data_IF_667459274719
#
_entry.id   IF_667459274719
#
_cell.length_a   1.000
_cell.length_b   1.000
_cell.length_c   1.000
_cell.angle_alpha   90.00
_cell.angle_beta   90.00
_cell.angle_gamma   90.00
#
_symmetry.space_group_name_H-M   'P 1'
#
loop_
_entity.id
_entity.type
_entity.pdbx_description
1 polymer ?
#
# COMPACT_ATOMS: atom_id res chain seq x y z
N UNK A 1 29.48 9.39 -26.61
CA UNK A 1 28.05 10.32 -25.80
C UNK A 1 29.03 10.01 -24.23
N UNK A 2 29.34 11.01 -23.86
CA UNK A 2 30.22 10.98 -23.06
C UNK A 2 29.96 11.07 -21.37
N UNK A 3 29.96 9.73 -20.79
CA UNK A 3 29.50 9.36 -19.08
C UNK A 3 29.57 10.66 -18.29
N UNK A 4 30.10 11.36 -18.82
CA UNK A 4 30.50 12.39 -17.22
C UNK A 4 28.66 13.67 -17.90
N UNK A 5 28.50 13.36 -18.88
CA UNK A 5 26.94 14.31 -19.77
C UNK A 5 26.10 13.57 -19.24
N UNK A 6 25.72 12.43 -18.53
CA UNK A 6 24.29 11.36 -18.17
C UNK A 6 24.80 11.56 -16.43
N UNK A 7 26.15 11.80 -16.12
CA UNK A 7 26.16 12.08 -14.76
C UNK A 7 25.27 13.31 -13.95
N UNK A 8 26.02 14.30 -15.02
CA UNK A 8 26.04 15.82 -14.66
C UNK A 8 23.77 16.03 -14.48
N UNK A 9 23.55 14.90 -16.24
CA UNK A 9 21.93 15.27 -15.87
C UNK A 9 20.93 14.48 -14.64
N UNK A 10 21.57 13.11 -14.65
CA UNK A 10 21.15 12.81 -12.99
C UNK A 10 21.17 13.02 -12.20
N UNK A 11 22.35 13.97 -12.11
CA UNK A 11 22.44 14.92 -10.64
C UNK A 11 21.59 16.39 -10.65
N UNK A 12 21.21 16.94 -11.97
CA UNK A 12 19.91 18.02 -12.01
C UNK A 12 19.11 17.59 -11.72
N UNK A 13 18.63 15.59 -11.82
CA UNK A 13 17.26 15.46 -11.84
C UNK A 13 17.20 15.32 -10.19
N UNK A 14 18.11 15.00 -9.57
CA UNK A 14 18.80 14.85 -8.08
C UNK A 14 18.13 15.71 -7.72
N UNK A 15 19.22 16.88 -8.12
CA UNK A 15 18.84 18.60 -7.41
C UNK A 15 17.61 18.68 -7.44
N UNK A 16 16.24 18.95 -7.93
CA UNK A 16 15.46 18.96 -8.76
C UNK A 16 14.39 18.40 -7.14
N UNK A 17 14.34 17.24 -7.56
CA UNK A 17 13.34 16.43 -6.43
C UNK A 17 13.96 16.66 -5.00
N UNK A 18 15.12 17.20 -5.05
CA UNK A 18 15.81 17.61 -3.50
C UNK A 18 14.67 18.76 -2.79
N UNK A 19 15.01 19.80 -4.03
CA UNK A 19 14.28 21.01 -3.88
C UNK A 19 13.10 20.73 -3.56
N UNK A 20 12.20 20.17 -4.46
CA UNK A 20 10.74 19.66 -4.46
C UNK A 20 10.34 19.03 -2.95
N UNK A 21 11.24 18.11 -2.52
CA UNK A 21 11.45 17.59 -1.23
C UNK A 21 11.28 18.88 0.04
N UNK A 22 12.67 19.72 -0.36
CA UNK A 22 12.68 20.85 0.68
C UNK A 22 11.50 21.50 0.73
N UNK A 23 10.87 22.03 -0.53
CA UNK A 23 9.67 22.97 -0.48
C UNK A 23 8.55 22.49 -0.04
N UNK A 24 8.40 21.51 -0.21
CA UNK A 24 7.30 20.22 0.84
C UNK A 24 7.55 20.24 2.26
N UNK A 25 8.75 20.26 2.66
CA UNK A 25 9.01 19.87 4.36
C UNK A 25 8.91 21.66 4.53
N UNK A 26 9.57 22.74 4.28
CA UNK A 26 9.02 23.84 4.38
C UNK A 26 7.53 23.83 4.70
N UNK A 27 6.64 24.10 3.74
CA UNK A 27 5.08 23.96 3.82
C UNK A 27 4.74 22.97 4.82
N UNK A 28 5.07 22.25 5.15
CA UNK A 28 4.36 21.00 5.91
C UNK A 28 4.60 21.63 7.34
N UNK A 29 5.93 22.57 7.76
CA UNK A 29 6.49 22.94 9.33
C UNK A 29 5.90 24.05 9.57
N UNK A 30 5.47 24.93 8.28
CA UNK A 30 4.27 25.99 8.73
C UNK A 30 3.15 25.60 8.76
N UNK A 31 2.49 24.40 8.50
CA UNK A 31 1.22 24.22 9.23
C UNK A 31 0.80 24.17 10.79
N UNK A 32 -0.54 25.07 10.85
CA UNK A 32 -1.00 25.52 12.14
C UNK A 32 -1.68 24.28 13.06
N UNK A 33 -0.92 24.18 13.88
CA UNK A 33 -1.27 23.19 15.13
C UNK A 33 -3.06 23.18 15.48
N UNK A 34 -3.35 23.58 14.84
CA UNK A 34 -5.21 23.83 14.72
C UNK A 34 -5.73 23.40 13.53
N UNK A 35 -5.05 22.96 12.28
CA UNK A 35 -5.12 22.36 11.05
C UNK A 35 -5.64 20.96 11.27
N UNK A 36 -6.83 20.73 10.43
CA UNK A 36 -7.62 19.76 10.90
C UNK A 36 -6.93 18.14 10.18
N UNK A 37 -6.92 16.91 11.22
CA UNK A 37 -6.23 15.99 11.08
C UNK A 37 -5.56 15.23 9.05
N UNK A 38 -7.33 15.37 8.29
CA UNK A 38 -7.13 14.88 7.26
C UNK A 38 -6.24 15.48 6.44
N UNK A 39 -5.71 16.88 6.41
CA UNK A 39 -5.25 17.90 5.58
C UNK A 39 -3.58 17.79 5.75
N UNK A 40 -3.29 17.34 7.29
CA UNK A 40 -1.75 17.06 8.09
C UNK A 40 -1.75 15.77 7.19
N UNK A 41 -2.39 14.86 7.23
CA UNK A 41 -2.17 13.65 6.57
C UNK A 41 -2.08 13.44 4.98
N UNK A 42 -2.85 14.33 4.79
CA UNK A 42 -2.64 14.37 2.81
C UNK A 42 -1.58 15.31 2.69
N UNK A 43 -0.67 16.07 3.51
CA UNK A 43 0.37 17.05 3.29
C UNK A 43 1.52 15.95 3.51
N UNK A 44 1.83 14.82 4.76
CA UNK A 44 2.40 14.09 5.42
C UNK A 44 2.38 13.01 3.96
N UNK A 45 1.57 12.41 3.24
CA UNK A 45 1.57 11.44 2.48
C UNK A 45 2.04 12.30 1.01
N UNK A 46 1.74 13.01 0.63
CA UNK A 46 2.71 13.90 -0.23
C UNK A 46 4.28 14.24 -0.15
N UNK A 47 4.70 14.33 1.00
CA UNK A 47 5.76 14.33 1.47
C UNK A 47 6.74 13.24 1.74
N UNK A 48 6.04 11.72 1.78
CA UNK A 48 6.42 10.52 2.05
C UNK A 48 6.61 10.15 0.54
N UNK A 49 5.51 10.65 -0.41
CA UNK A 49 5.86 9.90 -1.85
C UNK A 49 6.89 10.75 -2.39
N UNK A 50 7.31 12.18 -1.99
CA UNK A 50 8.09 12.50 -2.91
C UNK A 50 9.55 12.06 -1.72
N UNK A 51 9.61 11.59 -1.27
CA UNK A 51 10.49 10.85 -0.43
C UNK A 51 11.08 9.81 -1.03
N UNK A 52 9.99 8.57 -0.99
CA UNK A 52 10.42 7.67 -1.83
C UNK A 52 10.47 7.60 -2.99
N UNK A 53 10.18 8.59 -4.04
CA UNK A 53 10.38 8.99 -5.18
C UNK A 53 12.13 9.65 -5.58
N UNK A 54 12.83 10.23 -4.18
CA UNK A 54 14.16 11.05 -4.33
C UNK A 54 14.98 9.58 -4.10
N UNK A 55 14.34 8.53 -3.16
CA UNK A 55 15.49 7.15 -2.52
C UNK A 55 15.46 6.40 -4.03
N UNK A 56 14.29 6.30 -4.75
CA UNK A 56 14.62 5.24 -5.58
C UNK A 56 15.50 6.06 -7.29
N UNK A 57 15.35 7.06 -7.08
CA UNK A 57 16.67 7.59 -7.75
C UNK A 57 18.07 7.60 -7.37
N UNK A 58 18.42 7.38 -5.89
CA UNK A 58 19.37 7.37 -4.87
C UNK A 58 20.12 5.96 -5.28
N UNK A 59 18.96 5.34 -5.58
CA UNK A 59 19.50 3.60 -5.82
C UNK A 59 20.16 3.70 -6.96
N UNK A 60 20.19 4.44 -7.83
CA UNK A 60 20.83 4.09 -9.00
C UNK A 60 22.54 4.12 -8.88
N UNK A 61 23.36 2.48 -9.67
CA UNK A 61 24.76 2.59 -9.26
C UNK A 61 25.74 3.63 -9.59
N UNK A 62 25.47 4.38 -10.32
CA UNK A 62 26.32 5.86 -10.78
C UNK A 62 26.53 6.60 -9.49
N UNK A 63 25.86 6.76 -8.36
CA UNK A 63 26.27 7.70 -7.38
C UNK A 63 26.90 6.80 -6.13
N UNK A 64 27.05 5.35 -6.35
CA UNK A 64 28.32 4.52 -5.62
C UNK A 64 29.36 5.24 -6.45
N UNK A 65 29.68 5.62 -6.97
CA UNK A 65 31.10 5.15 -7.81
C UNK A 65 31.66 7.30 -8.08
N UNK A 66 30.41 7.82 -7.44
CA UNK A 66 30.68 9.48 -7.95
C UNK A 66 31.40 9.83 -6.45
N UNK A 67 32.69 10.45 -6.13
CA UNK A 67 33.01 11.04 -4.85
C UNK A 67 32.85 12.10 -5.48
N UNK A 68 32.24 13.13 -4.43
CA UNK A 68 32.74 14.87 -4.50
C UNK A 68 33.70 15.16 -4.28
N UNK A 69 34.43 15.46 -4.92
CA UNK A 69 35.64 16.22 -4.13
C UNK A 69 35.83 17.79 -4.65
N UNK A 70 35.57 18.44 -3.73
CA UNK A 70 36.16 20.20 -4.10
C UNK A 70 37.23 20.82 -5.11
N UNK A 71 37.02 20.98 -5.84
CA UNK A 71 37.83 21.66 -6.99
C UNK A 71 38.40 23.12 -6.27
N UNK A 72 37.74 23.42 -5.29
CA UNK A 72 37.78 25.07 -4.62
C UNK A 72 37.38 24.83 -3.20
N UNK A 73 38.75 25.76 -2.51
CA UNK A 73 38.34 25.36 -0.99
C UNK A 73 37.94 26.70 -0.55
N UNK A 74 37.52 26.94 0.50
CA UNK A 74 37.14 28.51 1.09
C UNK A 74 38.67 28.84 1.39
N UNK A 75 38.76 30.32 1.59
CA UNK A 75 40.10 30.66 1.50
C UNK A 75 40.49 30.98 3.59
N UNK A 76 39.23 30.96 4.06
CA UNK A 76 38.90 31.72 5.71
C UNK A 76 39.13 30.02 6.51
N UNK A 77 38.21 29.29 5.74
CA UNK A 77 38.64 27.85 6.66
C UNK A 77 38.24 26.82 5.25
N UNK A 78 39.57 26.09 5.27
CA UNK A 78 39.66 24.89 4.16
C UNK A 78 38.63 24.06 4.66
N UNK A 79 38.75 23.68 6.01
CA UNK A 79 38.36 22.46 6.32
C UNK A 79 36.48 21.97 6.71
N UNK A 80 36.40 23.68 6.51
CA UNK A 80 34.50 23.52 6.92
C UNK A 80 33.86 22.67 5.50
N UNK A 81 34.11 23.00 4.53
CA UNK A 81 33.48 21.83 3.52
C UNK A 81 33.38 20.31 3.69
N UNK A 82 34.60 19.51 4.29
CA UNK A 82 34.82 18.25 4.76
C UNK A 82 34.05 17.94 5.91
N UNK A 83 34.24 18.87 7.20
CA UNK A 83 33.51 18.59 7.94
C UNK A 83 32.01 18.82 8.32
N UNK A 84 31.40 19.68 7.38
CA UNK A 84 30.15 20.42 7.54
C UNK A 84 29.52 19.71 6.49
N UNK A 85 29.54 20.38 5.10
CA UNK A 85 28.68 19.91 3.85
C UNK A 85 29.13 18.53 3.67
N UNK A 86 30.31 18.23 3.29
CA UNK A 86 30.51 16.44 2.92
C UNK A 86 30.47 15.90 3.82
N UNK A 87 30.05 15.82 5.09
CA UNK A 87 30.15 14.95 6.54
C UNK A 87 29.16 13.87 6.00
N UNK A 88 29.92 12.62 5.69
CA UNK A 88 28.95 11.44 5.54
C UNK A 88 28.57 10.52 7.26
N UNK A 89 29.18 11.27 8.18
CA UNK A 89 28.67 10.82 9.11
C UNK A 89 27.40 10.86 9.56
N UNK A 90 26.47 9.78 10.31
CA UNK A 90 25.19 9.66 10.14
C UNK A 90 25.02 10.49 11.46
N UNK A 91 23.89 11.08 11.75
CA UNK A 91 23.18 11.48 12.56
C UNK A 91 23.13 11.68 13.94
N UNK A 92 23.64 12.00 15.17
CA UNK A 92 23.48 10.94 16.51
C UNK A 92 22.72 10.13 16.38
N UNK A 93 21.07 10.62 16.48
CA UNK A 93 20.11 9.89 17.04
C UNK A 93 19.68 8.86 16.38
N UNK A 94 20.19 8.88 14.78
CA UNK A 94 20.17 7.60 13.85
C UNK A 94 21.38 6.56 14.69
N UNK A 95 22.67 7.26 14.76
CA UNK A 95 23.39 6.29 15.49
C UNK A 95 23.14 5.82 16.52
N UNK A 96 22.57 6.43 17.68
CA UNK A 96 22.23 5.79 18.81
C UNK A 96 20.86 4.67 18.42
N UNK A 97 20.19 4.89 17.84
CA UNK A 97 19.18 3.90 17.18
C UNK A 97 20.17 2.98 16.15
N UNK A 98 20.94 2.88 15.55
CA UNK A 98 21.63 1.69 14.83
C UNK A 98 22.44 0.71 15.99
N UNK A 99 22.66 1.40 17.02
CA UNK A 99 23.51 1.06 18.07
C UNK A 99 22.69 0.40 19.03
N UNK A 100 21.43 0.85 18.96
CA UNK A 100 20.49 0.15 19.96
C UNK A 100 19.63 -1.23 19.31
N UNK A 101 19.92 -1.52 17.51
CA UNK A 101 19.68 -2.41 17.23
C UNK A 101 20.78 -3.66 17.36
N UNK A 102 21.61 -3.09 17.05
CA UNK A 102 22.83 -3.78 16.73
C UNK A 102 23.03 -4.22 18.57
N UNK A 103 22.94 -3.93 19.41
CA UNK A 103 23.01 -4.30 20.69
C UNK A 103 21.88 -5.65 21.01
N UNK A 104 20.38 -5.01 20.56
CA UNK A 104 19.77 -6.22 20.57
C UNK A 104 19.68 -7.27 20.26
N UNK A 105 20.58 -7.42 18.47
CA UNK A 105 20.69 -7.92 17.77
C UNK A 105 21.40 -9.17 18.52
N UNK A 106 22.95 -8.71 19.11
CA UNK A 106 24.29 -9.59 19.68
C UNK A 106 23.13 -10.42 20.97
N UNK A 107 22.50 -9.77 21.69
CA UNK A 107 21.89 -10.18 22.81
C UNK A 107 21.06 -11.33 22.58
N UNK A 108 20.46 -11.53 21.25
CA UNK A 108 19.39 -12.66 20.76
C UNK A 108 20.05 -13.54 20.40
N UNK A 109 21.84 -13.27 19.81
CA UNK A 109 22.67 -14.61 18.89
C UNK A 109 23.06 -15.76 20.12
N UNK A 110 23.14 -16.67 19.58
CA UNK A 110 23.97 -17.71 20.41
C UNK A 110 25.63 -17.56 20.37
N UNK A 111 25.98 -17.87 21.11
CA UNK A 111 27.55 -17.55 21.42
C UNK A 111 28.04 -17.73 20.25
N UNK A 112 28.63 -17.39 19.37
CA UNK A 112 29.41 -17.42 17.73
C UNK A 112 30.65 -17.31 18.77
N UNK A 113 31.78 -18.71 18.18
CA UNK A 113 33.15 -18.28 17.90
C UNK A 113 33.57 -17.08 16.75
N UNK A 114 33.85 -16.00 16.70
CA UNK A 114 33.98 -15.69 15.80
C UNK A 114 35.56 -15.32 14.76
N UNK A 115 36.19 -16.52 15.65
CA UNK A 115 37.46 -17.10 14.95
C UNK A 115 37.65 -18.32 14.02
N UNK A 116 36.63 -18.71 14.45
CA UNK A 116 35.69 -19.76 13.17
C UNK A 116 35.04 -19.54 11.89
N UNK A 117 35.72 -19.40 11.10
CA UNK A 117 35.12 -18.38 9.35
C UNK A 117 34.46 -19.70 8.93
N UNK A 118 34.17 -20.52 9.59
CA UNK A 118 33.05 -21.60 9.29
C UNK A 118 31.63 -21.68 9.59
N UNK A 119 31.69 -21.48 10.89
CA UNK A 119 30.51 -21.36 11.75
C UNK A 119 30.10 -20.07 11.61
N UNK A 120 30.82 -18.69 11.57
CA UNK A 120 29.93 -17.49 11.24
C UNK A 120 29.30 -17.76 9.62
N UNK A 121 30.28 -18.67 8.72
CA UNK A 121 29.76 -18.38 7.60
C UNK A 121 28.53 -19.61 7.50
N UNK A 122 28.31 -20.45 8.30
CA UNK A 122 27.15 -21.20 8.28
C UNK A 122 25.83 -20.80 9.45
N UNK A 123 26.41 -19.65 10.23
CA UNK A 123 25.41 -18.87 10.36
C UNK A 123 24.40 -17.45 9.84
N UNK A 124 25.24 -17.24 9.08
CA UNK A 124 25.17 -16.14 7.84
C UNK A 124 24.18 -16.31 6.84
N UNK A 125 24.71 -18.03 6.58
CA UNK A 125 23.49 -18.95 5.59
C UNK A 125 22.59 -19.04 6.24
N UNK A 126 22.26 -19.26 7.44
CA UNK A 126 20.82 -19.57 8.06
C UNK A 126 20.58 -18.34 8.41
N UNK A 127 20.68 -16.75 8.66
CA UNK A 127 20.05 -15.40 8.41
C UNK A 127 19.43 -15.79 7.48
N UNK A 128 20.37 -15.76 6.35
CA UNK A 128 20.23 -15.21 4.68
C UNK A 128 19.08 -16.29 4.44
N UNK A 129 18.70 -17.67 4.60
CA UNK A 129 17.47 -18.33 4.73
C UNK A 129 16.42 -18.10 5.34
N UNK A 130 16.67 -17.48 6.53
CA UNK A 130 15.32 -16.85 7.62
C UNK A 130 14.86 -15.98 6.90
N UNK A 131 15.62 -15.04 6.36
CA UNK A 131 15.09 -13.42 5.54
C UNK A 131 14.40 -14.28 4.16
N UNK A 132 15.19 -14.69 3.25
CA UNK A 132 14.80 -15.08 2.11
C UNK A 132 13.14 -16.18 2.21
N UNK A 133 12.85 -16.86 3.21
CA UNK A 133 11.87 -17.20 3.77
C UNK A 133 10.59 -16.43 3.99
N UNK A 134 11.17 -15.55 4.84
CA UNK A 134 10.19 -14.29 5.68
C UNK A 134 9.59 -13.61 4.49
N UNK A 135 10.97 -13.41 3.45
CA UNK A 135 10.38 -12.06 2.02
C UNK A 135 9.40 -13.03 1.12
N UNK A 136 9.37 -14.21 1.08
CA UNK A 136 8.34 -15.54 0.08
C UNK A 136 7.22 -15.23 0.68
N UNK A 137 7.28 -15.18 1.95
CA UNK A 137 5.79 -15.52 2.58
C UNK A 137 5.16 -14.08 2.57
N UNK A 138 5.80 -12.60 2.61
CA UNK A 138 5.54 -11.44 2.17
C UNK A 138 5.19 -11.46 0.96
N UNK A 139 5.75 -11.63 0.33
CA UNK A 139 4.88 -11.84 -0.87
C UNK A 139 4.33 -12.53 -1.40
N UNK A 140 4.09 -13.56 -1.29
CA UNK A 140 3.01 -14.70 -0.98
C UNK A 140 1.55 -13.97 -0.35
N UNK A 141 2.11 -13.36 0.83
CA UNK A 141 0.56 -12.56 1.55
C UNK A 141 0.51 -11.03 0.64
N UNK A 142 1.35 -10.57 -0.36
CA UNK A 142 1.18 -9.69 -1.05
C UNK A 142 0.07 -9.96 -1.98
N UNK A 143 0.24 -11.32 -2.66
CA UNK A 143 -0.34 -12.13 -3.74
C UNK A 143 -2.05 -12.37 -3.63
N UNK A 144 -2.37 -12.90 -2.31
CA UNK A 144 -3.13 -13.05 -1.55
C UNK A 144 -4.19 -12.15 -1.44
N UNK A 145 -3.89 -10.65 -1.27
CA UNK A 145 -4.31 -9.68 -0.97
C UNK A 145 -5.32 -9.29 -2.01
N UNK A 146 -3.89 -8.64 -3.31
CA UNK A 146 -4.17 -8.44 -4.30
C UNK A 146 -5.30 -9.30 -5.36
N UNK A 147 -5.23 -10.28 -4.76
CA UNK A 147 -6.58 -11.74 -5.56
C UNK A 147 -7.77 -11.14 -4.71
N UNK A 148 -7.80 -11.05 -3.41
CA UNK A 148 -9.12 -10.74 -2.79
C UNK A 148 -9.36 -8.82 -3.46
N UNK A 149 -8.69 -8.46 -3.83
CA UNK A 149 -8.78 -7.28 -4.19
C UNK A 149 -9.55 -6.88 -5.26
N UNK A 150 -9.04 -7.67 -6.42
CA UNK A 150 -9.52 -7.54 -7.45
C UNK A 150 -10.92 -7.99 -7.80
N UNK A 151 -11.39 -8.45 -6.64
CA UNK A 151 -13.07 -8.93 -7.21
C UNK A 151 -13.70 -8.84 -5.98
N UNK A 152 -13.71 -8.29 -4.59
CA UNK A 152 -14.01 -8.16 -3.77
C UNK A 152 -15.07 -6.74 -3.13
N UNK A 153 -14.12 -5.79 -3.70
CA UNK A 153 -14.32 -4.40 -2.86
C UNK A 153 -15.21 -3.30 -3.88
N UNK A 154 -15.38 -3.95 -4.93
CA UNK A 154 -16.65 -3.20 -6.28
C UNK A 154 -18.16 -4.01 -5.93
N UNK A 155 -18.24 -4.52 -4.94
CA UNK A 155 -19.58 -5.39 -4.63
C UNK A 155 -20.32 -4.38 -3.55
N UNK A 156 -21.40 -4.10 -3.52
CA UNK A 156 -22.18 -2.87 -2.41
C UNK A 156 -23.03 -3.99 -1.79
N UNK A 157 -22.88 -5.34 -2.21
CA UNK A 157 -23.58 -6.48 -1.33
C UNK A 157 -22.81 -7.71 -1.92
N UNK A 158 -22.51 -8.40 -0.41
CA UNK A 158 -21.64 -9.58 -0.18
C UNK A 158 -22.59 -10.79 -1.48
N UNK A 159 -21.49 -11.05 -2.56
CA UNK A 159 -22.30 -12.56 -3.02
C UNK A 159 -22.60 -13.63 -1.87
N UNK A 160 -23.90 -13.52 -2.02
CA UNK A 160 -24.46 -14.68 -0.99
C UNK A 160 -25.41 -14.49 0.45
N UNK A 161 -25.80 -12.72 -0.07
CA UNK A 161 -27.02 -11.76 0.65
C UNK A 161 -28.34 -11.72 -0.24
N UNK A 162 -27.63 -11.99 -1.39
CA UNK A 162 -29.14 -11.92 -2.33
C UNK A 162 -30.15 -12.90 -2.00
N UNK A 163 -29.50 -14.02 -1.78
CA UNK A 163 -30.51 -15.35 -0.72
C UNK A 163 -31.31 -15.19 0.13
N UNK A 164 -30.55 -14.45 1.11
CA UNK A 164 -30.72 -14.10 2.20
C UNK A 164 -32.02 -13.00 2.77
N UNK A 165 -31.79 -12.04 1.97
CA UNK A 165 -32.25 -11.16 1.86
C UNK A 165 -34.00 -11.33 1.04
N UNK A 166 -33.54 -12.18 0.25
CA UNK A 166 -34.79 -12.65 -0.88
C UNK A 166 -35.28 -13.98 0.07
N UNK A 167 -34.78 -14.07 1.07
CA UNK A 167 -35.91 -15.03 2.36
C UNK A 167 -36.07 -14.14 3.46
N UNK A 168 -35.74 -13.43 3.58
CA UNK A 168 -36.13 -12.46 5.04
C UNK A 168 -37.31 -11.54 4.52
N UNK A 169 -37.78 -11.29 3.76
CA UNK A 169 -38.52 -10.37 2.89
C UNK A 169 -39.62 -11.08 2.97
N UNK A 170 -40.96 -10.63 4.02
CA UNK A 170 -42.08 -11.53 4.44
C UNK A 170 -43.05 -11.56 2.67
N UNK A 171 -43.46 -12.85 2.35
CA UNK A 171 -43.84 -12.99 1.40
C UNK A 171 -45.49 -11.44 1.08
N UNK A 172 -46.07 -11.68 1.89
CA UNK A 172 -47.08 -10.57 1.53
C UNK A 172 -46.87 -9.52 1.13
N UNK A 173 -45.73 -8.99 1.46
CA UNK A 173 -44.76 -7.85 1.09
C UNK A 173 -44.38 -7.64 -0.46
N UNK A 174 -43.93 -8.91 -0.77
CA UNK A 174 -43.13 -8.69 -2.30
C UNK A 174 -44.45 -9.01 -3.20
N UNK A 175 -45.57 -9.66 -2.63
CA UNK A 175 -46.67 -9.81 -3.31
C UNK A 175 -47.75 -7.89 -3.41
N UNK A 176 -47.20 -7.59 -2.63
CA UNK A 176 -47.64 -6.30 -2.74
C UNK A 176 -46.73 -5.19 -3.36
N UNK A 177 -45.80 -4.91 -3.40
CA UNK A 177 -44.88 -4.74 -4.42
C UNK A 177 -44.72 -5.04 -5.68
N UNK A 178 -45.27 -6.39 -6.15
CA UNK A 178 -45.48 -6.99 -7.34
C UNK A 178 -46.51 -6.18 -8.07
N UNK A 179 -48.03 -6.63 -6.91
CA UNK A 179 -49.06 -5.89 -7.16
C UNK A 179 -49.19 -4.08 -7.58
N UNK A 180 -48.46 -3.98 -6.89
CA UNK A 180 -48.42 -2.19 -7.11
C UNK A 180 -47.46 -1.74 -8.67
N UNK A 181 -46.35 -2.56 -8.77
CA UNK A 181 -45.51 -2.62 -9.77
C UNK A 181 -46.42 -2.78 -11.15
N UNK A 182 -47.28 -3.68 -10.80
CA UNK A 182 -48.13 -4.69 -12.45
C UNK A 182 -49.04 -3.57 -12.65
N UNK A 183 -50.20 -3.24 -11.34
CA UNK A 183 -50.68 -1.71 -11.51
C UNK A 183 -50.20 -0.75 -12.14
N UNK A 184 -49.56 -0.23 -12.02
CA UNK A 184 -48.80 1.14 -12.76
C UNK A 184 -48.38 0.88 -13.79
N UNK A 185 -47.30 -0.78 -14.54
CA UNK A 185 -47.60 -0.66 -15.69
C UNK A 185 -48.80 -1.26 -16.61
N UNK A 186 -49.54 -2.13 -16.15
CA UNK A 186 -50.68 -1.98 -16.80
C UNK A 186 -51.66 -1.93 -16.60
N UNK A 187 -52.00 -0.97 -15.50
CA UNK A 187 -53.08 -0.86 -15.43
C UNK A 187 -53.91 -1.71 -14.12
N UNK A 188 -55.13 -1.00 -13.08
CA UNK A 188 -55.73 -1.80 -12.41
C UNK A 188 -56.49 -2.99 -12.99
N UNK A 189 -56.41 -4.23 -11.90
CA UNK A 189 -56.89 -5.35 -12.47
C UNK A 189 -55.80 -6.07 -13.44
N UNK A 190 -54.44 -5.95 -14.02
CA UNK A 190 -53.89 -6.35 -14.31
C UNK A 190 -53.22 -7.73 -13.92
N UNK A 191 -53.09 -7.37 -12.48
CA UNK A 191 -52.55 -8.42 -11.19
C UNK A 191 -52.88 -9.96 -11.53
N UNK A 192 -54.49 -9.06 -10.73
CA UNK A 192 -55.66 -10.67 -10.74
C UNK A 192 -55.62 -11.26 -12.20
N UNK A 193 -55.89 -10.58 -13.38
CA UNK A 193 -55.87 -11.11 -14.66
C UNK A 193 -54.41 -12.34 -14.93
N UNK A 194 -53.34 -11.72 -14.23
CA UNK A 194 -52.02 -12.56 -14.81
C UNK A 194 -51.90 -13.59 -13.48
N UNK A 195 -52.58 -13.53 -12.51
CA UNK A 195 -52.59 -14.45 -11.23
C UNK A 195 -53.29 -15.82 -12.38
N UNK A 196 -54.46 -15.35 -12.54
CA UNK A 196 -55.71 -16.05 -12.91
C UNK A 196 -55.08 -17.02 -14.16
N UNK A 197 -54.30 -16.18 -15.19
CA UNK A 197 -53.46 -17.03 -16.42
C UNK A 197 -52.39 -17.89 -15.64
N UNK A 198 -51.67 -17.99 -14.77
CA UNK A 198 -50.84 -18.66 -14.10
C UNK A 198 -51.22 -19.94 -13.19
N UNK A 199 -52.32 -19.00 -12.55
CA UNK A 199 -53.65 -20.80 -12.37
C UNK A 199 -53.86 -21.41 -13.02
N UNK A 200 -54.25 -20.91 -13.82
CA UNK A 200 -54.90 -21.96 -15.33
C UNK A 200 -53.80 -23.00 -15.74
N UNK A 201 -52.57 -22.17 -16.18
CA UNK A 201 -51.30 -22.68 -16.89
C UNK A 201 -50.93 -23.89 -15.64
N UNK A 202 -50.86 -23.60 -14.10
CA UNK A 202 -50.34 -24.67 -13.16
C UNK A 202 -51.24 -25.76 -13.20
N UNK A 203 -53.18 -25.64 -13.40
CA UNK A 203 -53.69 -26.67 -13.39
C UNK A 203 -53.54 -27.61 -14.43
N UNK A 204 -53.68 -26.78 -15.88
CA UNK A 204 -53.24 -27.20 -17.20
C UNK A 204 -51.62 -28.57 -17.00
N UNK A 205 -50.73 -27.69 -16.27
CA UNK A 205 -49.22 -28.70 -15.93
C UNK A 205 -49.79 -29.54 -15.11
N UNK A 206 -50.97 -30.20 -14.37
CA UNK A 206 -50.76 -31.43 -13.26
C UNK A 206 -50.43 -31.15 -12.09
N UNK A 207 -50.26 -29.76 -11.73
CA UNK A 207 -49.51 -29.49 -10.08
C UNK A 207 -50.28 -28.96 -9.27
N UNK A 208 -51.27 -29.91 -9.03
CA UNK A 208 -52.30 -29.49 -7.71
C UNK A 208 -52.88 -30.96 -7.40
N UNK A 209 -52.42 -31.45 -5.97
CA UNK A 209 -53.04 -32.71 -5.82
C UNK A 209 -53.98 -32.58 -5.37
N UNK A 210 -55.39 -33.50 -6.01
CA UNK A 210 -56.66 -33.69 -5.61
C UNK A 210 -56.31 -34.14 -3.93
N UNK A 211 -57.39 -32.86 -3.29
CA UNK A 211 -57.73 -33.06 -1.90
C UNK A 211 -59.16 -34.17 -2.29
N UNK A 212 -58.51 -35.54 -1.64
CA UNK A 212 -59.10 -36.33 -1.01
C UNK A 212 -58.72 -36.42 0.17
#
# INVERSE_FOLDING_TARGET
MDAHIIDVIELATLRTKLNQLNDSLAEFLTIHPLTRWPDVLSQFNILIAKYESLMAEMRSPLFKYTLPIPSTLPQDDPDFLPRVLLRTKLIPDIEEGEETLRRKALESEPAIDFIDEAAVKAVVREYERKAAHHDDLVTSAIETVNEQNASAFKQRIPRGADDHIAAAVPKDVRVGVKKTMMWMSSGPGSYEIEREKEAKLDREKGLVPRKD
#
